data_IF_496700048072
#
_entry.id   IF_496700048072
#
_cell.length_a   1.000
_cell.length_b   1.000
_cell.length_c   1.000
_cell.angle_alpha   90.00
_cell.angle_beta   90.00
_cell.angle_gamma   90.00
#
_symmetry.space_group_name_H-M   'P 1'
#
loop_
_entity.id
_entity.type
_entity.pdbx_description
1 polymer ?
#
# COMPACT_ATOMS: atom_id res chain seq x y z
N UNK A 1 1.00 6.83 18.03
CA UNK A 1 -0.30 6.40 18.70
C UNK A 1 0.00 4.72 18.07
N UNK A 2 -0.27 3.72 18.81
CA UNK A 2 0.23 2.73 18.20
C UNK A 2 -1.05 1.89 18.06
N UNK A 3 -1.18 1.79 16.98
CA UNK A 3 -2.71 1.25 16.39
C UNK A 3 -2.35 0.51 14.82
N UNK A 4 -2.96 -0.44 14.21
CA UNK A 4 -2.78 -0.57 13.29
C UNK A 4 -4.39 0.10 12.31
N UNK A 5 -4.25 0.22 11.07
CA UNK A 5 -5.17 0.54 9.81
C UNK A 5 -5.32 -0.45 9.43
N UNK A 6 -7.04 -0.35 8.68
CA UNK A 6 -8.42 -1.45 8.31
C UNK A 6 -9.50 -0.62 7.40
N UNK A 7 -10.21 -1.74 7.20
CA UNK A 7 -11.59 -1.37 6.33
C UNK A 7 -12.19 -0.52 7.94
N UNK A 8 -12.48 -0.95 9.13
CA UNK A 8 -12.78 -0.84 10.10
C UNK A 8 -12.48 -0.95 11.30
N UNK A 9 -13.06 0.21 12.24
CA UNK A 9 -12.21 0.14 13.41
C UNK A 9 -12.29 -1.31 14.32
N UNK A 10 -11.82 -1.49 15.24
CA UNK A 10 -11.49 -3.07 15.61
C UNK A 10 -10.65 -3.48 16.24
N UNK A 11 -10.07 -4.62 16.80
CA UNK A 11 -8.92 -5.45 17.13
C UNK A 11 -8.43 -6.44 16.06
N UNK A 12 -7.47 -6.41 15.45
CA UNK A 12 -6.76 -7.08 14.86
C UNK A 12 -5.31 -8.55 15.26
N UNK A 13 -5.20 -9.28 15.11
CA UNK A 13 -4.04 -10.02 15.48
C UNK A 13 -2.80 -9.62 14.50
N UNK A 14 -1.85 -8.71 15.17
CA UNK A 14 -0.87 -8.04 14.35
C UNK A 14 0.18 -9.80 14.48
N UNK A 15 0.79 -9.91 13.45
CA UNK A 15 1.50 -11.47 13.80
C UNK A 15 3.15 -10.75 13.27
N UNK A 16 3.98 -11.04 14.51
CA UNK A 16 4.93 -10.59 14.20
C UNK A 16 6.35 -11.39 14.00
N UNK A 17 6.94 -11.13 13.41
CA UNK A 17 8.49 -11.53 12.98
C UNK A 17 9.38 -11.07 13.97
N UNK A 18 9.25 -11.12 14.63
CA UNK A 18 10.90 -10.89 15.52
C UNK A 18 12.25 -10.56 15.58
N UNK A 19 12.39 -11.39 14.22
CA UNK A 19 13.60 -12.12 13.71
C UNK A 19 14.02 -10.82 12.27
N UNK A 20 12.76 -11.19 11.74
CA UNK A 20 12.56 -9.64 10.42
C UNK A 20 11.86 -8.82 10.99
N UNK A 21 11.69 -7.99 11.61
CA UNK A 21 10.37 -6.99 11.89
C UNK A 21 9.83 -6.38 10.80
N UNK A 22 10.63 -5.82 10.19
CA UNK A 22 9.77 -5.01 8.80
C UNK A 22 8.87 -5.92 7.62
N UNK A 23 8.73 -7.24 8.24
CA UNK A 23 7.66 -8.10 7.44
C UNK A 23 6.46 -8.50 8.40
N UNK A 24 6.52 -7.77 9.71
CA UNK A 24 5.15 -7.65 10.44
C UNK A 24 3.68 -7.56 10.16
N UNK A 25 2.98 -7.99 10.26
CA UNK A 25 1.86 -8.24 9.13
C UNK A 25 0.61 -8.44 9.61
N UNK A 26 -0.53 -8.10 9.81
CA UNK A 26 -1.87 -8.23 10.01
C UNK A 26 -2.89 -9.56 8.51
N UNK A 27 -2.15 -9.72 7.35
CA UNK A 27 -2.77 -10.68 6.30
C UNK A 27 -1.95 -11.66 6.47
N UNK A 28 -2.59 -12.97 6.89
CA UNK A 28 -2.41 -14.49 7.06
C UNK A 28 -2.36 -14.87 5.90
N UNK A 29 -2.87 -14.25 5.02
CA UNK A 29 -2.87 -14.84 3.14
C UNK A 29 -1.31 -14.02 2.73
N UNK A 30 -0.91 -13.48 2.81
CA UNK A 30 0.27 -12.60 2.74
C UNK A 30 1.07 -13.41 3.03
N UNK A 31 1.30 -14.06 4.34
CA UNK A 31 2.32 -14.61 4.43
C UNK A 31 2.31 -15.94 4.19
N UNK A 32 1.45 -17.07 3.44
CA UNK A 32 1.01 -17.96 2.82
C UNK A 32 1.57 -17.78 1.52
N UNK A 33 1.39 -16.69 0.69
CA UNK A 33 1.74 -16.75 -0.33
C UNK A 33 3.46 -16.33 -0.17
N UNK A 34 3.95 -15.60 0.38
CA UNK A 34 5.42 -14.75 0.74
C UNK A 34 5.86 -15.99 1.00
N UNK A 35 5.51 -16.96 2.00
CA UNK A 35 6.35 -18.38 2.07
C UNK A 35 6.71 -19.17 1.48
N UNK A 36 6.04 -18.97 -0.07
CA UNK A 36 6.83 -19.87 -0.86
C UNK A 36 7.78 -19.06 -1.43
N UNK A 37 7.94 -18.17 -1.24
CA UNK A 37 8.91 -17.42 -2.04
C UNK A 37 10.65 -17.69 -1.19
N UNK A 38 11.56 -17.74 -2.33
CA UNK A 38 13.11 -17.91 -1.52
C UNK A 38 13.43 -17.54 -1.09
N UNK A 39 12.87 -15.93 -0.68
CA UNK A 39 13.34 -15.06 0.22
C UNK A 39 13.09 -14.93 1.39
N UNK A 40 11.92 -15.46 1.48
CA UNK A 40 11.05 -15.80 3.29
C UNK A 40 11.20 -17.17 3.60
N UNK A 41 11.88 -18.10 3.12
CA UNK A 41 12.22 -19.26 3.04
C UNK A 41 12.22 -19.83 4.73
N UNK A 42 13.41 -18.79 5.08
CA UNK A 42 14.03 -18.20 6.71
C UNK A 42 12.99 -17.62 7.94
N UNK A 43 12.28 -16.89 6.57
CA UNK A 43 11.29 -15.64 7.87
C UNK A 43 10.38 -16.48 8.85
N UNK A 44 9.74 -16.15 9.86
CA UNK A 44 9.40 -16.74 10.94
C UNK A 44 8.11 -15.91 11.39
N UNK A 45 6.93 -15.94 11.56
CA UNK A 45 6.05 -15.16 12.18
C UNK A 45 5.41 -15.55 14.04
N UNK A 46 6.25 -15.53 14.78
CA UNK A 46 6.58 -16.51 16.02
C UNK A 46 5.39 -15.60 16.95
N UNK A 47 5.03 -14.92 16.81
CA UNK A 47 4.19 -13.99 17.97
C UNK A 47 2.89 -13.43 17.37
N UNK A 48 1.79 -13.83 17.86
CA UNK A 48 0.66 -13.07 17.30
C UNK A 48 0.24 -11.98 18.43
N UNK A 49 -0.24 -10.88 18.44
CA UNK A 49 -0.16 -9.46 19.31
C UNK A 49 -2.16 -9.02 18.79
N UNK A 50 -2.93 -9.22 20.03
CA UNK A 50 -3.49 -8.80 19.15
C UNK A 50 -4.02 -6.76 19.27
N UNK A 51 -4.15 -6.32 18.36
CA UNK A 51 -4.24 -4.77 18.14
C UNK A 51 -4.94 -3.92 17.84
N UNK A 52 -5.32 -2.28 18.64
CA UNK A 52 -6.31 -1.80 17.76
C UNK A 52 -6.23 -1.61 16.55
N UNK A 53 -7.62 -1.61 15.98
CA UNK A 53 -7.18 -0.98 14.53
C UNK A 53 -8.22 0.07 14.02
N UNK A 54 -7.93 1.11 13.47
CA UNK A 54 -8.51 2.22 13.30
C UNK A 54 -8.18 2.02 11.46
N UNK A 55 -8.94 3.24 10.95
CA UNK A 55 -9.61 3.47 9.49
C UNK A 55 -8.47 4.67 8.82
N UNK A 56 -8.70 4.44 7.98
CA UNK A 56 -7.62 6.17 6.73
C UNK A 56 -9.07 7.58 7.00
N UNK A 57 -9.95 7.26 7.07
CA UNK A 57 -11.31 8.33 6.99
C UNK A 57 -10.90 8.59 8.70
N UNK A 58 -11.07 8.02 9.91
CA UNK A 58 -10.95 8.15 11.24
C UNK A 58 -9.85 9.42 11.46
N UNK A 59 -8.50 8.74 10.94
CA UNK A 59 -6.69 9.21 10.51
C UNK A 59 -7.24 10.26 10.07
N UNK A 60 -7.19 10.49 8.93
CA UNK A 60 -8.14 12.30 8.08
C UNK A 60 -9.35 12.68 8.91
N UNK A 61 -9.91 12.43 9.59
CA UNK A 61 -10.77 13.61 10.32
C UNK A 61 -10.05 13.70 12.07
N UNK A 62 -8.79 13.22 12.62
CA UNK A 62 -8.49 13.45 13.39
C UNK A 62 -6.94 14.89 12.50
N UNK A 63 -6.30 14.29 11.91
CA UNK A 63 -5.46 15.02 11.69
C UNK A 63 -5.67 15.76 10.57
N UNK A 64 -6.35 16.10 9.23
CA UNK A 64 -6.46 16.11 8.21
C UNK A 64 -6.42 15.57 7.15
N UNK A 65 -6.80 15.75 5.25
CA UNK A 65 -6.27 14.97 4.62
C UNK A 65 -5.05 15.20 4.56
N UNK A 66 -4.08 14.37 3.87
CA UNK A 66 -3.04 14.28 3.82
C UNK A 66 -2.23 14.68 2.37
N UNK A 67 -1.70 15.50 1.75
CA UNK A 67 -0.99 15.81 0.38
C UNK A 67 -0.45 14.96 -0.15
N UNK A 68 0.07 13.04 0.74
CA UNK A 68 0.88 12.33 0.47
C UNK A 68 0.70 10.95 1.80
N UNK A 69 0.35 9.98 1.37
CA UNK A 69 0.13 8.67 1.86
C UNK A 69 0.76 7.62 1.53
N UNK A 70 2.10 7.22 1.92
CA UNK A 70 2.56 5.84 2.51
C UNK A 70 2.01 5.10 2.89
N UNK A 71 1.13 3.47 1.95
CA UNK A 71 0.22 2.42 2.76
C UNK A 71 1.55 1.28 2.56
N UNK A 72 2.32 1.19 3.59
CA UNK A 72 3.33 -0.03 3.65
C UNK A 72 3.27 -0.99 5.01
N UNK A 73 2.51 -2.05 4.34
CA UNK A 73 1.68 -2.86 5.12
C UNK A 73 1.29 -4.38 5.05
N UNK A 74 2.22 -4.71 4.35
CA UNK A 74 2.96 -6.19 3.92
C UNK A 74 1.88 -6.64 3.63
N UNK A 75 1.12 -6.33 2.57
CA UNK A 75 -0.16 -7.40 2.24
C UNK A 75 -1.37 -7.47 2.65
N UNK A 76 -1.46 -6.13 3.77
CA UNK A 76 -2.78 -5.29 4.30
C UNK A 76 -3.13 -4.23 3.17
N UNK A 77 -2.39 -3.90 2.44
CA UNK A 77 -3.05 -2.49 1.84
C UNK A 77 -4.08 -2.26 1.24
N UNK A 78 -5.13 -3.51 0.42
CA UNK A 78 -6.36 -3.30 0.27
C UNK A 78 -7.32 -3.04 1.85
N UNK A 79 -7.56 -3.41 2.45
CA UNK A 79 -8.10 -3.23 4.02
C UNK A 79 -7.94 -2.19 3.81
N UNK A 80 -6.80 -1.26 4.06
CA UNK A 80 -6.15 0.14 4.51
C UNK A 80 -7.20 0.71 3.83
N UNK A 81 -7.60 0.29 2.03
CA UNK A 81 -8.12 1.46 1.14
C UNK A 81 -9.05 1.29 1.36
N UNK A 82 -9.94 -0.16 1.68
CA UNK A 82 -11.38 0.11 2.09
C UNK A 82 -12.03 0.65 3.56
N UNK A 83 -10.76 1.27 4.22
CA UNK A 83 -11.46 2.29 5.14
C UNK A 83 -11.44 3.61 4.93
N UNK A 84 -11.01 4.43 3.25
CA UNK A 84 -11.10 5.07 2.76
C UNK A 84 -12.11 5.48 2.34
N UNK A 85 -13.01 6.60 2.70
CA UNK A 85 -13.80 7.16 1.65
C UNK A 85 -14.21 8.24 0.83
N UNK A 86 -13.00 9.03 1.14
CA UNK A 86 -12.87 9.91 0.18
C UNK A 86 -11.37 10.10 -0.49
N UNK A 87 -10.76 10.62 -1.66
CA UNK A 87 -10.02 10.50 -2.32
C UNK A 87 -8.79 11.65 -1.81
N UNK A 88 -7.32 10.78 -1.40
CA UNK A 88 -6.53 11.24 -0.84
C UNK A 88 -5.74 12.19 -2.34
N UNK A 89 -5.03 13.41 -2.55
CA UNK A 89 -4.19 13.59 -3.56
C UNK A 89 -3.61 12.77 -4.38
N UNK A 90 -2.04 12.27 -3.27
CA UNK A 90 -1.69 11.10 -4.07
C UNK A 90 -1.36 9.97 -3.00
N UNK A 91 -1.23 8.77 -3.23
CA UNK A 91 -0.74 7.64 -2.50
C UNK A 91 0.35 7.09 -2.96
N UNK A 92 1.08 5.93 -2.39
CA UNK A 92 1.91 4.87 -2.74
C UNK A 92 1.45 3.64 -1.99
N UNK A 93 1.67 2.22 -2.63
CA UNK A 93 1.38 0.89 -1.91
C UNK A 93 2.34 0.61 -2.31
N UNK A 94 2.63 -1.38 -1.63
CA UNK A 94 3.65 -1.53 -2.28
C UNK A 94 2.23 -3.29 -3.50
N UNK A 95 3.41 -3.56 -4.66
CA UNK A 95 3.61 -4.59 -5.34
C UNK A 95 4.31 -5.71 -5.04
N UNK A 96 4.28 -7.34 -4.83
CA UNK A 96 4.80 -8.43 -4.60
C UNK A 96 4.22 -8.92 -5.62
N UNK A 97 5.00 -9.62 -6.32
CA UNK A 97 4.74 -10.51 -8.02
C UNK A 97 4.33 -11.57 -7.24
N UNK A 98 4.62 -12.34 -5.66
CA UNK A 98 3.46 -13.33 -5.46
C UNK A 98 2.11 -12.98 -4.74
N UNK A 99 1.67 -11.67 -4.67
CA UNK A 99 0.51 -11.13 -4.48
C UNK A 99 0.07 -10.35 -5.20
N UNK A 100 -0.01 -10.40 -6.38
CA UNK A 100 -0.26 -9.45 -7.63
C UNK A 100 -1.53 -9.07 -7.59
N UNK A 101 -2.46 -10.03 -7.11
CA UNK A 101 -3.71 -9.73 -7.31
C UNK A 101 -4.19 -8.71 -6.46
N UNK A 102 -3.36 -8.68 -5.27
CA UNK A 102 -3.99 -7.65 -3.42
C UNK A 102 -3.41 -6.40 -4.92
N UNK A 103 -2.86 -6.15 -5.06
CA UNK A 103 -2.16 -4.74 -6.18
C UNK A 103 -3.10 -4.23 -7.15
N UNK A 104 -3.48 -5.21 -7.80
CA UNK A 104 -5.19 -5.20 -8.73
C UNK A 104 -6.53 -5.19 -8.13
N UNK A 105 -6.60 -5.50 -6.94
CA UNK A 105 -7.68 -4.71 -6.07
C UNK A 105 -7.68 -3.75 -5.69
N UNK A 106 -6.23 -3.25 -5.16
CA UNK A 106 -5.84 -2.00 -4.67
C UNK A 106 -6.16 -0.68 -5.83
N UNK A 107 -6.00 -1.46 -7.04
CA UNK A 107 -5.90 -0.46 -8.51
C UNK A 107 -7.39 0.08 -8.38
N UNK A 108 -8.12 -0.80 -8.27
CA UNK A 108 -10.03 -1.22 -8.82
C UNK A 108 -10.42 -0.36 -7.88
N UNK A 109 -9.76 -1.00 -6.52
CA UNK A 109 -10.63 0.33 -5.54
C UNK A 109 -10.31 1.81 -5.43
N UNK A 110 -9.16 2.04 -5.40
CA UNK A 110 -8.65 3.67 -6.48
C UNK A 110 -9.65 3.95 -7.35
N UNK A 111 -9.94 3.56 -8.43
CA UNK A 111 -10.89 3.50 -9.42
C UNK A 111 -11.55 4.16 -9.37
N UNK A 112 -12.48 3.59 -7.96
CA UNK A 112 -14.05 3.33 -7.46
C UNK A 112 -14.39 4.73 -6.86
N UNK A 113 -13.17 4.78 -6.00
CA UNK A 113 -12.85 6.44 -5.00
C UNK A 113 -12.64 7.85 -6.21
N UNK A 114 -12.31 7.68 -7.12
CA UNK A 114 -12.10 8.61 -7.75
C UNK A 114 -11.09 8.91 -9.48
N UNK A 115 -11.17 9.78 -10.11
CA UNK A 115 -9.94 9.80 -11.15
C UNK A 115 -9.00 9.76 -10.45
N UNK A 116 -7.93 8.40 -10.49
CA UNK A 116 -6.94 8.60 -10.08
C UNK A 116 -5.90 8.01 -11.64
N UNK A 117 -4.71 8.55 -11.60
CA UNK A 117 -3.91 7.98 -12.33
C UNK A 117 -2.75 7.25 -11.68
N UNK A 118 -1.90 6.61 -12.44
CA UNK A 118 -0.99 5.92 -11.79
C UNK A 118 0.50 5.69 -12.13
N UNK A 119 1.22 5.45 -11.43
CA UNK A 119 2.77 4.88 -12.01
C UNK A 119 3.58 3.83 -11.15
N UNK A 120 5.14 3.25 -11.07
CA UNK A 120 5.51 2.16 -10.69
C UNK A 120 6.97 2.67 -10.63
N UNK A 121 7.93 1.96 -9.10
CA UNK A 121 8.91 1.92 -9.28
C UNK A 121 9.15 0.49 -9.15
N UNK A 122 10.55 0.12 -9.17
CA UNK A 122 11.10 -1.33 -8.93
C UNK A 122 12.11 -1.47 -8.09
N UNK A 123 11.90 -2.17 -7.09
CA UNK A 123 12.87 -2.34 -5.60
C UNK A 123 12.67 -0.97 -4.87
N UNK A 124 14.34 -0.86 -4.52
CA UNK A 124 13.91 0.63 -3.43
C UNK A 124 14.61 1.65 -4.44
N UNK A 125 14.43 1.93 -6.10
CA UNK A 125 14.44 2.57 -6.98
C UNK A 125 14.50 3.80 -6.32
N UNK A 126 13.36 3.93 -5.75
CA UNK A 126 12.16 5.32 -5.96
C UNK A 126 12.36 5.88 -7.17
N UNK A 127 12.09 5.63 -8.15
CA UNK A 127 12.49 6.23 -9.38
C UNK A 127 10.92 5.62 -10.42
N UNK A 128 10.30 6.70 -10.37
CA UNK A 128 9.12 6.33 -11.47
C UNK A 128 9.49 5.59 -12.86
N UNK A 129 9.10 4.61 -13.33
CA UNK A 129 8.95 3.74 -14.58
C UNK A 129 8.52 4.50 -15.99
N UNK A 130 7.52 5.46 -16.11
CA UNK A 130 7.03 5.75 -16.92
C UNK A 130 7.19 7.70 -17.06
N UNK A 131 7.03 8.13 -18.07
CA UNK A 131 6.88 9.23 -18.16
C UNK A 131 5.83 10.19 -18.15
N UNK A 132 4.99 9.47 -18.55
CA UNK A 132 3.12 9.75 -18.48
C UNK A 132 2.75 8.88 -17.62
N UNK A 133 1.94 9.56 -16.86
CA UNK A 133 1.03 8.51 -15.65
C UNK A 133 -0.10 7.98 -16.30
N UNK A 134 -0.55 6.90 -15.88
CA UNK A 134 -1.24 5.71 -16.63
C UNK A 134 -2.51 5.60 -16.39
N UNK A 135 -3.37 4.82 -16.99
CA UNK A 135 -4.63 4.90 -16.70
C UNK A 135 -4.75 3.42 -15.48
N UNK A 136 -5.86 3.32 -15.08
CA UNK A 136 -5.62 1.77 -14.28
C UNK A 136 -5.40 0.49 -15.59
N UNK A 137 -5.72 0.16 -16.46
CA UNK A 137 -5.88 -0.16 -17.34
C UNK A 137 -4.37 -0.99 -17.88
N UNK A 138 -3.93 0.14 -18.14
CA UNK A 138 -2.39 0.37 -18.79
C UNK A 138 -1.58 0.04 -17.82
N UNK A 139 -1.69 0.46 -16.32
CA UNK A 139 -0.63 0.03 -15.35
C UNK A 139 -0.74 -1.24 -14.57
N UNK A 140 -1.85 -1.71 -14.86
CA UNK A 140 -1.76 -3.35 -14.83
C UNK A 140 -1.49 -4.36 -16.02
N UNK A 141 -1.26 -3.88 -17.06
CA UNK A 141 -0.63 -4.62 -17.85
C UNK A 141 0.73 -4.46 -17.67
N UNK A 142 1.14 -3.41 -17.10
CA UNK A 142 2.45 -3.08 -16.64
C UNK A 142 3.00 -3.77 -16.18
N UNK A 143 2.18 -4.17 -14.93
CA UNK A 143 2.28 -4.84 -13.66
C UNK A 143 2.82 -6.83 -13.59
N UNK A 144 2.09 -6.98 -14.70
CA UNK A 144 2.01 -8.03 -15.46
C UNK A 144 3.51 -8.92 -15.65
N UNK A 145 3.95 -7.52 -16.80
CA UNK A 145 5.49 -8.28 -17.15
C UNK A 145 6.47 -8.18 -15.98
N UNK A 146 6.10 -6.92 -15.37
CA UNK A 146 7.08 -6.37 -14.62
C UNK A 146 7.06 -7.16 -13.12
N UNK A 147 5.69 -7.98 -13.11
CA UNK A 147 6.04 -9.51 -12.45
C UNK A 147 6.85 -10.65 -12.46
N UNK A 148 6.58 -11.16 -13.60
CA UNK A 148 7.68 -12.05 -14.28
C UNK A 148 9.16 -11.62 -14.26
N UNK A 149 9.43 -10.74 -13.53
CA UNK A 149 10.63 -10.21 -13.42
C UNK A 149 11.26 -10.83 -12.15
N UNK A 150 10.04 -11.49 -11.30
CA UNK A 150 10.42 -11.23 -9.63
C UNK A 150 10.48 -10.17 -8.61
N UNK A 151 10.80 -8.95 -8.98
CA UNK A 151 10.93 -7.89 -8.42
C UNK A 151 9.58 -7.50 -8.43
N UNK A 152 9.26 -6.82 -6.49
CA UNK A 152 8.34 -6.48 -5.97
C UNK A 152 8.84 -4.60 -5.93
N UNK A 153 8.05 -3.69 -5.86
CA UNK A 153 8.26 -2.23 -5.92
C UNK A 153 6.79 -1.54 -5.16
N UNK A 154 6.90 0.13 -5.41
CA UNK A 154 5.55 0.80 -5.46
C UNK A 154 4.95 0.89 -6.52
N UNK A 155 3.69 0.79 -6.17
CA UNK A 155 2.65 1.35 -6.82
C UNK A 155 2.02 2.67 -6.43
N UNK A 156 2.40 3.68 -7.45
CA UNK A 156 1.58 5.33 -7.16
C UNK A 156 0.68 5.99 -7.82
N UNK A 157 -0.10 6.28 -7.23
CA UNK A 157 -1.50 6.67 -7.37
C UNK A 157 -1.91 8.10 -7.04
N UNK A 158 -1.99 8.94 -8.23
CA UNK A 158 -2.14 10.25 -8.38
C UNK A 158 -3.48 11.13 -8.77
N UNK A 159 -4.69 11.42 -8.11
CA UNK A 159 -6.00 11.92 -7.77
C UNK A 159 -5.71 13.35 -9.00
N UNK A 160 -6.62 13.33 -10.21
CA UNK A 160 -7.09 14.02 -10.99
C UNK A 160 -8.34 14.84 -10.92
N UNK A 161 -8.85 14.96 -9.49
CA UNK A 161 -9.38 15.69 -9.53
C UNK A 161 -9.08 17.23 -8.72
N UNK A 162 -8.17 17.40 -8.66
CA UNK A 162 -7.54 18.74 -7.65
C UNK A 162 -6.06 18.58 -8.09
N UNK A 163 -6.00 18.92 -9.73
CA UNK A 163 -4.16 18.91 -10.10
C UNK A 163 -3.61 20.10 -10.20
N UNK A 164 -3.37 21.06 -8.99
CA UNK A 164 -2.90 22.25 -8.69
C UNK A 164 -2.10 22.16 -7.47
N UNK A 165 -2.63 21.13 -6.78
CA UNK A 165 -2.09 21.23 -5.52
C UNK A 165 -0.84 20.05 -5.23
N UNK A 166 -0.37 19.61 -5.86
CA UNK A 166 0.93 18.57 -6.35
C UNK A 166 1.56 18.75 -7.26
N UNK A 167 2.92 19.47 -6.89
CA UNK A 167 4.39 19.42 -7.33
C UNK A 167 5.19 18.12 -7.38
N UNK A 168 6.14 17.87 -8.17
CA UNK A 168 6.63 16.65 -7.69
C UNK A 168 7.89 16.50 -6.16
N UNK A 169 7.77 18.40 -6.30
CA UNK A 169 9.09 18.74 -5.23
C UNK A 169 7.96 18.69 -3.90
N UNK A 170 7.07 18.59 -3.39
CA UNK A 170 6.26 18.86 -2.45
C UNK A 170 5.75 17.64 -1.15
N UNK A 171 6.24 16.47 -1.87
CA UNK A 171 6.12 15.01 -1.41
C UNK A 171 6.84 14.97 0.38
N UNK A 172 7.53 15.99 0.92
CA UNK A 172 7.96 16.31 1.89
C UNK A 172 7.45 16.93 2.82
N UNK A 173 6.22 17.78 3.25
CA UNK A 173 5.33 18.13 4.53
C UNK A 173 4.34 16.83 4.90
N UNK A 174 4.38 16.52 5.89
CA UNK A 174 4.08 15.25 6.66
C UNK A 174 3.44 14.22 6.19
N UNK A 175 3.75 13.10 5.68
CA UNK A 175 2.91 12.01 5.22
C UNK A 175 2.24 11.48 6.38
N UNK A 176 0.69 11.16 5.89
CA UNK A 176 0.31 9.60 7.05
C UNK A 176 1.20 8.62 6.15
N UNK A 177 1.78 8.11 7.07
CA UNK A 177 2.84 6.50 6.41
C UNK A 177 1.78 5.66 7.44
N UNK A 178 1.15 4.74 6.70
CA UNK A 178 0.50 3.55 7.52
C UNK A 178 1.34 2.46 7.32
N UNK A 179 2.31 1.98 8.30
CA UNK A 179 3.23 0.83 8.24
C UNK A 179 2.73 -0.21 9.53
N UNK A 180 3.18 -1.94 8.87
CA UNK A 180 2.75 -2.87 9.78
C UNK A 180 3.52 -2.65 11.08
#
# INVERSE_FOLDING_TARGET
IEQAVGAKPGVAELLISSRTPTVTTLSPAWIAAVQQERGFAKVRWDAPLPVPVTTLDALIARYGAPAFCKIDVEGYELEVLQGLSQPIPALSFEYLPACLDTARDCVATLAVLGPYVFNWSVGEAQCLRSADWLSAPDLLERLEVEARTGRSGDIYARSQANPDRLRCSELKSMPIRVTG
#
